data_IF_699702551144
#
_entry.id   IF_699702551144
#
_cell.length_a   1.000
_cell.length_b   1.000
_cell.length_c   1.000
_cell.angle_alpha   90.00
_cell.angle_beta   90.00
_cell.angle_gamma   90.00
#
_symmetry.space_group_name_H-M   'P 1'
#
loop_
_entity.id
_entity.type
_entity.pdbx_description
1 polymer ?
#
# COMPACT_ATOMS: atom_id res chain seq x y z
N UNK A 1 -11.95 -4.78 -6.29
CA UNK A 1 -12.85 -4.72 -5.65
C UNK A 1 -13.85 -3.72 -5.38
N UNK A 2 -15.32 -3.91 -6.17
CA UNK A 2 -16.35 -2.84 -6.27
C UNK A 2 -15.85 -1.77 -4.98
N UNK A 3 -15.75 -2.17 -4.01
CA UNK A 3 -16.06 -1.64 -2.61
C UNK A 3 -14.94 -0.38 -2.38
N UNK A 4 -13.50 -1.00 -2.89
CA UNK A 4 -11.93 -0.26 -2.81
C UNK A 4 -12.28 0.94 -3.84
N UNK A 5 -13.09 0.70 -5.16
CA UNK A 5 -13.22 1.87 -6.18
C UNK A 5 -13.98 2.81 -5.44
N UNK A 6 -15.26 2.75 -4.98
CA UNK A 6 -16.19 3.69 -4.31
C UNK A 6 -15.57 4.62 -3.03
N UNK A 7 -14.87 3.34 -2.22
CA UNK A 7 -14.57 4.33 -0.69
C UNK A 7 -13.00 4.40 -1.05
N UNK A 8 -12.32 3.96 -1.90
CA UNK A 8 -11.28 4.53 -2.03
C UNK A 8 -10.04 4.02 -0.84
N UNK A 9 -8.78 4.79 -0.73
CA UNK A 9 -7.96 4.38 0.17
C UNK A 9 -7.91 4.91 1.72
N UNK A 10 -7.72 4.13 2.65
CA UNK A 10 -7.44 4.98 3.62
C UNK A 10 -5.93 6.06 4.12
N UNK A 11 -6.06 6.35 4.60
CA UNK A 11 -4.56 7.76 4.65
C UNK A 11 -3.96 7.11 4.70
N UNK A 12 -3.43 6.08 5.53
CA UNK A 12 -2.30 5.51 5.80
C UNK A 12 -1.79 4.41 4.03
N UNK A 13 -3.04 4.11 3.64
CA UNK A 13 -2.64 3.32 2.44
C UNK A 13 -2.35 4.89 1.76
N UNK A 14 -2.80 5.53 1.45
CA UNK A 14 -2.21 6.57 0.48
C UNK A 14 -0.67 6.68 0.74
N UNK A 15 -0.36 7.51 2.10
CA UNK A 15 1.06 7.40 2.31
C UNK A 15 1.75 6.41 1.93
N UNK A 16 1.28 5.06 2.40
CA UNK A 16 2.09 3.75 1.87
C UNK A 16 2.44 4.26 0.35
N UNK A 17 1.23 4.11 -0.71
CA UNK A 17 1.15 4.53 -2.05
C UNK A 17 2.55 5.10 -2.41
N UNK A 18 2.12 6.35 -1.91
CA UNK A 18 3.72 7.80 -1.88
C UNK A 18 5.28 7.19 -1.75
N UNK A 19 5.07 6.80 -1.02
CA UNK A 19 6.24 5.55 -0.83
C UNK A 19 6.49 4.83 -1.56
N UNK A 20 5.90 4.01 -1.65
CA UNK A 20 6.63 2.94 -2.79
C UNK A 20 6.66 3.17 -4.46
N UNK A 21 6.00 4.65 -4.65
CA UNK A 21 5.74 5.34 -5.88
C UNK A 21 7.30 5.52 -5.51
N UNK A 22 8.00 6.27 -4.85
CA UNK A 22 9.16 7.19 -4.34
C UNK A 22 10.12 6.02 -4.52
N UNK A 23 10.01 4.62 -4.46
CA UNK A 23 11.15 3.63 -3.79
C UNK A 23 11.72 3.85 -2.73
N UNK A 24 10.81 3.88 -1.41
CA UNK A 24 11.60 4.38 -0.33
C UNK A 24 10.31 2.90 0.56
N UNK A 25 10.82 2.19 -0.31
CA UNK A 25 10.76 0.56 0.16
C UNK A 25 10.56 0.31 1.70
N UNK A 26 12.02 0.25 2.52
CA UNK A 26 11.87 0.03 3.47
C UNK A 26 11.21 0.80 4.98
N UNK A 27 11.34 2.36 4.06
CA UNK A 27 10.24 2.89 5.03
C UNK A 27 8.80 2.23 4.83
N UNK A 28 8.43 2.15 3.92
CA UNK A 28 7.13 1.76 3.41
C UNK A 28 6.28 0.63 4.26
N UNK A 29 8.08 -0.12 4.33
CA UNK A 29 7.78 -1.50 5.22
C UNK A 29 7.95 -1.47 6.78
N UNK A 30 8.53 -0.49 7.34
CA UNK A 30 8.65 0.09 8.60
C UNK A 30 6.92 0.58 8.77
N UNK A 31 6.64 1.64 8.11
CA UNK A 31 5.60 2.58 8.39
C UNK A 31 4.09 1.16 8.61
N UNK A 32 4.16 0.27 7.35
CA UNK A 32 2.86 -0.87 7.43
C UNK A 32 2.96 -1.40 8.57
N UNK A 33 3.97 -1.81 8.55
CA UNK A 33 4.26 -3.27 10.12
C UNK A 33 4.20 -2.31 11.44
N UNK A 34 4.22 -0.94 11.26
CA UNK A 34 3.61 0.15 12.43
C UNK A 34 1.95 0.30 12.80
N UNK A 35 1.66 0.29 11.45
CA UNK A 35 0.37 0.23 11.51
C UNK A 35 -0.72 -1.91 11.57
N UNK A 36 -0.05 -2.68 10.99
CA UNK A 36 -1.02 -3.60 11.41
C UNK A 36 -0.32 -4.51 12.12
N UNK A 37 0.93 -4.25 12.91
CA UNK A 37 1.71 -5.27 13.84
C UNK A 37 2.61 -5.93 13.72
N UNK A 38 2.46 -7.08 12.63
CA UNK A 38 2.92 -8.36 12.13
C UNK A 38 3.88 -8.03 10.66
N UNK A 39 5.24 -8.60 10.29
CA UNK A 39 5.11 -8.30 9.07
C UNK A 39 4.66 -9.13 8.12
N UNK A 40 4.10 -10.25 8.00
CA UNK A 40 3.28 -10.89 7.51
C UNK A 40 2.29 -10.29 6.67
N UNK A 41 1.51 -9.64 7.91
CA UNK A 41 0.69 -8.87 7.07
C UNK A 41 1.02 -7.40 6.43
N UNK A 42 1.83 -7.10 6.98
CA UNK A 42 2.88 -5.96 6.59
C UNK A 42 3.27 -6.14 4.73
N UNK A 43 3.85 -7.05 4.61
CA UNK A 43 4.40 -7.76 3.47
C UNK A 43 3.26 -7.45 2.05
N UNK A 44 2.13 -8.81 3.14
CA UNK A 44 0.78 -8.97 1.80
C UNK A 44 0.37 -7.83 1.84
N UNK A 45 0.27 -6.50 2.62
CA UNK A 45 -0.75 -5.37 2.50
C UNK A 45 0.04 -4.54 1.54
N UNK A 46 1.61 -4.49 1.17
CA UNK A 46 2.62 -4.08 0.55
C UNK A 46 2.53 -4.51 -1.03
N UNK A 47 2.18 -5.73 -1.22
CA UNK A 47 2.14 -6.09 -2.43
C UNK A 47 0.65 -6.25 -3.33
N UNK A 48 -0.52 -6.01 -2.36
CA UNK A 48 -1.81 -5.47 -2.67
C UNK A 48 -1.66 -4.29 -3.51
N UNK A 49 -0.79 -3.10 -2.35
CA UNK A 49 -0.46 -1.89 -3.25
C UNK A 49 0.17 -1.66 -4.34
N UNK A 50 0.92 -2.34 -4.05
CA UNK A 50 2.13 -2.48 -5.76
C UNK A 50 1.46 -3.04 -6.51
N UNK A 51 0.70 -4.08 -6.67
CA UNK A 51 -0.33 -4.07 -7.67
C UNK A 51 -1.40 -3.01 -8.53
N UNK A 52 -2.35 -2.89 -6.98
CA UNK A 52 -3.08 -1.15 -7.43
C UNK A 52 -2.35 -0.19 -8.12
N UNK A 53 -1.05 -0.11 -7.76
CA UNK A 53 0.02 0.84 -8.19
C UNK A 53 0.34 0.57 -9.88
N UNK A 54 0.82 -0.77 -9.84
CA UNK A 54 0.74 -1.01 -11.60
C UNK A 54 -0.59 -1.16 -12.24
N UNK A 55 -1.82 -1.21 -11.64
CA UNK A 55 -2.97 -1.48 -12.64
C UNK A 55 -2.87 -0.06 -12.91
N UNK A 56 -2.91 1.00 -11.88
CA UNK A 56 -2.98 2.45 -12.51
C UNK A 56 -1.70 3.16 -12.90
N UNK A 57 -0.89 2.61 -13.16
CA UNK A 57 -0.07 3.05 -14.61
C UNK A 57 -0.23 2.38 -15.76
N UNK A 58 -1.46 1.44 -16.32
CA UNK A 58 -1.62 1.03 -17.45
C UNK A 58 -2.77 1.54 -17.91
N UNK A 59 -3.92 1.83 -17.09
CA UNK A 59 -4.94 2.59 -16.94
C UNK A 59 -4.44 4.17 -17.85
#
# INVERSE_FOLDING_TARGET
SIVREVAGFAPYERRLMELIKNSKDKRAKKLCKAKVGTFLRAKKKIEELQTVIAASRRA
#
